data_IF_221648997481
#
_entry.id   IF_221648997481
#
_cell.length_a   1.000
_cell.length_b   1.000
_cell.length_c   1.000
_cell.angle_alpha   90.00
_cell.angle_beta   90.00
_cell.angle_gamma   90.00
#
_symmetry.space_group_name_H-M   'P 1'
#
loop_
_entity.id
_entity.type
_entity.pdbx_description
1 polymer ?
#
# COMPACT_ATOMS: atom_id res chain seq x y z
N UNK A 1 -27.46 -3.06 -10.06
CA UNK A 1 -26.95 -3.98 -9.31
C UNK A 1 -26.67 -3.94 -7.81
N UNK A 2 -27.37 -4.24 -7.29
CA UNK A 2 -27.44 -4.04 -5.56
C UNK A 2 -26.43 -4.50 -4.93
N UNK A 3 -25.79 -3.17 -4.65
CA UNK A 3 -25.10 -3.33 -3.45
C UNK A 3 -25.76 -3.92 -1.89
N UNK A 4 -24.82 -4.63 -1.63
CA UNK A 4 -24.63 -5.64 -0.54
C UNK A 4 -24.36 -4.81 1.04
N UNK A 5 -25.40 -5.30 1.64
CA UNK A 5 -25.08 -4.60 3.22
C UNK A 5 -23.54 -4.72 3.48
N UNK A 6 -22.38 -5.84 3.26
CA UNK A 6 -21.40 -6.11 3.85
C UNK A 6 -20.55 -4.65 2.48
N UNK A 7 -21.16 -4.63 1.34
CA UNK A 7 -20.33 -3.74 0.30
C UNK A 7 -20.42 -1.90 0.85
N UNK A 8 -21.37 -1.92 1.02
CA UNK A 8 -21.34 -0.46 1.73
C UNK A 8 -20.65 -0.29 3.09
N UNK A 9 -20.82 -1.21 4.48
CA UNK A 9 -20.15 -1.23 5.49
C UNK A 9 -18.51 -1.00 4.83
N UNK A 10 -17.66 -2.13 4.12
CA UNK A 10 -16.59 -1.96 3.56
C UNK A 10 -16.33 -0.61 2.89
N UNK A 11 -17.19 -0.34 1.94
CA UNK A 11 -16.66 1.41 1.58
C UNK A 11 -17.25 2.35 2.51
N UNK A 12 -17.81 2.39 3.44
CA UNK A 12 -17.74 3.65 4.35
C UNK A 12 -16.82 3.75 5.37
N UNK A 13 -15.51 1.78 6.06
CA UNK A 13 -14.66 2.07 6.59
C UNK A 13 -13.31 2.26 5.72
N UNK A 14 -13.72 1.64 4.74
CA UNK A 14 -12.31 2.03 3.57
C UNK A 14 -12.17 4.06 3.77
N UNK A 15 -13.70 4.37 3.27
CA UNK A 15 -13.81 5.78 3.51
C UNK A 15 -12.99 6.65 5.35
N UNK A 16 -13.49 6.21 5.81
CA UNK A 16 -12.68 6.25 6.90
C UNK A 16 -11.44 6.27 7.75
N UNK A 17 -10.95 5.40 7.21
CA UNK A 17 -9.69 5.07 6.62
C UNK A 17 -8.44 6.05 6.09
N UNK A 18 -9.37 6.37 5.06
CA UNK A 18 -8.73 7.20 3.68
C UNK A 18 -8.56 8.65 4.26
N UNK A 19 -9.39 8.99 5.55
CA UNK A 19 -9.94 10.08 5.82
C UNK A 19 -8.69 10.77 6.75
N UNK A 20 -8.36 9.61 7.41
CA UNK A 20 -7.06 9.88 8.35
C UNK A 20 -5.41 9.81 7.58
N UNK A 21 -5.69 9.74 6.27
CA UNK A 21 -4.32 9.41 5.84
C UNK A 21 -3.84 10.92 5.66
N UNK A 22 -2.53 11.12 5.96
CA UNK A 22 -1.72 12.68 5.52
C UNK A 22 -0.79 12.40 3.90
N UNK A 23 -1.15 13.86 4.19
CA UNK A 23 0.25 13.55 2.63
C UNK A 23 -0.55 13.40 1.32
N UNK A 24 -1.59 13.26 1.31
CA UNK A 24 -3.08 13.21 0.23
C UNK A 24 -3.74 13.44 0.33
N UNK A 25 -3.75 14.39 -0.90
CA UNK A 25 -4.60 15.69 -1.98
C UNK A 25 -6.08 14.93 -1.64
N UNK A 26 -6.22 14.45 -2.54
CA UNK A 26 -7.71 13.17 -2.62
C UNK A 26 -7.91 12.45 -2.46
N UNK A 27 -8.72 11.87 -2.49
CA UNK A 27 -8.78 10.16 -2.68
C UNK A 27 -10.44 9.63 -3.24
N UNK A 28 -10.30 8.95 -4.05
CA UNK A 28 -11.62 7.83 -5.06
C UNK A 28 -11.51 6.40 -4.60
N UNK A 29 -12.56 5.80 -3.58
CA UNK A 29 -12.97 4.58 -3.72
C UNK A 29 -14.11 3.74 -4.51
N UNK A 30 -13.63 2.78 -4.43
CA UNK A 30 -14.56 2.12 -5.43
C UNK A 30 -14.40 0.06 -4.97
N UNK A 31 -15.29 -0.88 -5.35
CA UNK A 31 -15.40 -1.77 -5.11
C UNK A 31 -14.39 -2.32 -6.23
N UNK A 32 -13.35 -3.24 -6.24
CA UNK A 32 -12.50 -3.55 -7.02
C UNK A 32 -13.56 -4.66 -7.77
N UNK A 33 -13.30 -4.67 -9.06
CA UNK A 33 -13.44 -5.92 -10.01
C UNK A 33 -12.58 -6.78 -10.42
N UNK A 34 -12.88 -8.47 -11.09
CA UNK A 34 -11.85 -9.19 -11.19
C UNK A 34 -11.14 -8.76 -11.85
N UNK A 35 -10.82 -7.91 -12.96
CA UNK A 35 -10.09 -7.27 -13.85
C UNK A 35 -9.69 -6.33 -13.13
N UNK A 36 -10.09 -5.47 -12.44
CA UNK A 36 -9.15 -4.52 -11.77
C UNK A 36 -7.49 -4.87 -11.45
N UNK A 37 -6.76 -4.62 -11.23
CA UNK A 37 -5.40 -4.87 -11.32
C UNK A 37 -4.95 -5.96 -10.84
N UNK A 38 -5.57 -6.72 -12.06
CA UNK A 38 -5.10 -8.30 -11.85
C UNK A 38 -3.32 -8.30 -11.67
N UNK A 39 -2.09 -7.52 -12.71
CA UNK A 39 -0.87 -7.99 -12.22
C UNK A 39 -0.56 -7.34 -10.73
N UNK A 40 -1.09 -6.33 -9.95
CA UNK A 40 -0.18 -6.28 -9.14
C UNK A 40 -0.89 -6.86 -7.53
N UNK A 41 -2.51 -7.67 -7.93
CA UNK A 41 -2.80 -8.44 -7.33
C UNK A 41 -2.38 -9.82 -7.55
N UNK A 42 -1.96 -10.14 -8.66
CA UNK A 42 -1.37 -11.52 -8.53
C UNK A 42 0.36 -11.51 -7.91
N UNK A 43 1.00 -9.87 -7.82
CA UNK A 43 2.23 -9.93 -7.28
C UNK A 43 1.91 -10.27 -5.75
N UNK A 44 0.90 -9.46 -5.09
CA UNK A 44 0.55 -9.67 -3.75
C UNK A 44 0.66 -10.78 -3.12
N UNK A 45 -0.10 -11.70 -4.03
CA UNK A 45 -0.08 -13.10 -3.57
C UNK A 45 1.03 -14.03 -3.52
N UNK A 46 2.06 -13.52 -4.66
CA UNK A 46 3.08 -13.99 -4.86
C UNK A 46 4.30 -13.56 -3.57
N UNK A 47 4.27 -12.79 -3.47
CA UNK A 47 4.98 -12.01 -2.51
C UNK A 47 4.48 -12.70 -0.91
N UNK A 48 3.27 -12.76 -0.55
CA UNK A 48 2.25 -13.86 0.31
C UNK A 48 2.86 -15.05 0.82
N UNK A 49 3.46 -15.37 -0.11
CA UNK A 49 3.84 -16.90 0.07
C UNK A 49 4.88 -17.15 0.94
N UNK A 50 4.45 -18.46 1.70
CA UNK A 50 5.72 -19.02 2.11
C UNK A 50 7.14 -18.77 2.01
N UNK A 51 7.03 -20.16 0.93
CA UNK A 51 8.56 -20.11 -0.02
C UNK A 51 8.59 -18.93 -1.11
N UNK A 52 8.64 -17.61 -0.83
CA UNK A 52 8.91 -16.78 -2.14
C UNK A 52 10.31 -16.75 -2.10
N UNK A 53 10.97 -16.24 -2.79
CA UNK A 53 12.27 -15.53 -3.88
C UNK A 53 12.17 -14.60 -4.06
N UNK A 54 11.14 -13.81 -3.34
CA UNK A 54 11.13 -12.19 -4.32
C UNK A 54 12.17 -11.69 -3.39
N UNK A 55 13.44 -10.90 -4.57
CA UNK A 55 14.10 -9.98 -3.96
C UNK A 55 13.33 -9.15 -2.92
N UNK A 56 14.06 -8.90 -1.73
CA UNK A 56 13.73 -7.70 -0.44
C UNK A 56 14.89 -7.51 0.00
N UNK A 57 14.45 -6.49 0.88
CA UNK A 57 15.49 -5.81 1.89
C UNK A 57 14.86 -6.03 3.29
N UNK A 58 16.16 -6.50 4.14
CA UNK A 58 15.07 -6.44 5.52
C UNK A 58 16.10 -5.09 5.80
N UNK A 59 15.30 -4.91 7.04
CA UNK A 59 15.50 -3.38 8.23
C UNK A 59 15.50 -3.96 9.71
N UNK A 60 16.42 -3.59 10.33
CA UNK A 60 16.64 -4.45 11.45
C UNK A 60 15.62 -3.23 12.85
N UNK A 61 14.96 -3.86 13.29
CA UNK A 61 14.13 -3.15 14.51
C UNK A 61 14.79 -2.44 15.91
N UNK A 62 15.19 -1.47 15.68
CA UNK A 62 14.10 -0.66 15.74
C UNK A 62 14.15 0.16 14.46
N UNK A 63 13.03 0.57 13.49
CA UNK A 63 13.49 0.85 11.93
C UNK A 63 13.44 2.53 12.08
N UNK A 64 14.68 2.71 11.27
CA UNK A 64 14.92 3.93 10.49
C UNK A 64 14.48 4.14 10.11
N UNK A 65 13.08 5.28 9.99
CA UNK A 65 12.24 5.36 9.36
C UNK A 65 12.31 6.66 8.13
N UNK A 66 13.59 7.32 8.22
CA UNK A 66 14.39 8.32 7.22
C UNK A 66 14.62 7.74 6.05
N UNK A 67 15.80 6.37 6.31
CA UNK A 67 16.12 5.54 5.46
C UNK A 67 14.90 4.50 4.64
N UNK A 68 13.95 4.25 5.57
CA UNK A 68 12.99 3.71 4.90
C UNK A 68 12.35 4.15 3.73
N UNK A 69 11.59 5.49 4.05
CA UNK A 69 11.35 6.72 3.23
C UNK A 69 12.04 7.00 2.08
N UNK A 70 13.28 6.95 2.14
CA UNK A 70 14.61 7.47 1.24
C UNK A 70 14.26 6.31 0.42
N UNK A 71 14.29 4.99 0.87
CA UNK A 71 14.27 3.99 -0.24
C UNK A 71 12.99 3.70 -0.57
N UNK A 72 11.59 3.83 -0.11
CA UNK A 72 10.23 4.50 -1.09
C UNK A 72 10.65 5.00 -2.02
N UNK A 73 10.97 6.40 -1.85
CA UNK A 73 11.23 7.53 -3.10
C UNK A 73 12.52 7.38 -4.22
N UNK A 74 13.31 6.26 -3.85
CA UNK A 74 14.23 6.36 -4.94
C UNK A 74 13.77 5.22 -5.44
N UNK A 75 12.83 4.17 -5.17
CA UNK A 75 11.95 2.44 -5.79
C UNK A 75 11.16 3.79 -6.51
N UNK A 76 10.41 4.23 -6.05
CA UNK A 76 9.17 4.70 -6.98
C UNK A 76 9.93 6.08 -8.16
N UNK A 77 11.23 6.56 -8.09
CA UNK A 77 11.51 7.39 -8.90
C UNK A 77 10.39 8.94 -8.72
N UNK A 78 10.09 9.60 -7.54
CA UNK A 78 9.21 10.52 -7.70
C UNK A 78 10.11 11.46 -7.61
N UNK A 79 9.22 11.74 -8.96
CA UNK A 79 9.20 13.50 -9.47
C UNK A 79 8.07 14.45 -8.64
N UNK A 80 7.06 13.93 -8.61
CA UNK A 80 6.12 14.83 -8.79
C UNK A 80 4.95 14.05 -7.28
N UNK A 81 3.49 13.87 -7.55
CA UNK A 81 2.37 13.87 -6.70
C UNK A 81 2.30 12.27 -7.60
N UNK A 82 2.28 11.29 -6.46
CA UNK A 82 2.10 9.52 -6.82
C UNK A 82 0.91 9.33 -6.69
N UNK A 83 0.23 8.52 -7.95
CA UNK A 83 -0.61 7.46 -7.67
C UNK A 83 -1.01 6.37 -6.95
N UNK A 84 -1.30 6.08 -6.22
CA UNK A 84 -1.31 4.81 -5.15
C UNK A 84 -2.36 4.00 -4.90
N UNK A 85 -2.62 3.05 -4.47
CA UNK A 85 -3.68 2.26 -4.92
C UNK A 85 -3.62 0.75 -3.29
N UNK A 86 -4.26 1.03 -2.29
CA UNK A 86 -4.87 0.24 -1.24
C UNK A 86 -5.78 -0.30 -1.68
N UNK A 87 -5.29 -2.07 -1.35
CA UNK A 87 -6.54 -2.39 -1.54
C UNK A 87 -6.89 -3.29 -0.09
N UNK A 88 -8.33 -2.32 0.44
CA UNK A 88 -8.78 -2.23 1.57
C UNK A 88 -9.87 -3.85 1.85
N UNK A 89 -9.09 -4.49 2.96
CA UNK A 89 -9.71 -6.28 2.94
C UNK A 89 -9.89 -6.98 1.63
N UNK A 90 -9.08 -6.64 0.71
CA UNK A 90 -9.02 -7.10 -0.86
C UNK A 90 -10.37 -6.56 -1.62
N UNK A 91 -11.63 -5.86 -1.18
CA UNK A 91 -12.87 -5.72 -1.82
C UNK A 91 -12.71 -4.64 -2.65
N UNK A 92 -12.33 -3.36 -1.88
CA UNK A 92 -12.31 -2.07 -1.99
C UNK A 92 -10.98 -1.60 -2.15
N UNK A 93 -11.18 -0.86 -3.32
CA UNK A 93 -9.79 0.14 -3.82
C UNK A 93 -9.89 1.48 -2.85
N UNK A 94 -8.75 1.61 -2.30
CA UNK A 94 -8.88 3.70 -2.14
C UNK A 94 -7.47 3.71 -2.85
N UNK A 95 -7.69 4.47 -4.18
CA UNK A 95 -6.90 5.00 -4.66
C UNK A 95 -6.33 6.77 -4.53
N UNK A 96 -5.42 6.75 -4.46
CA UNK A 96 -4.68 7.98 -3.70
C UNK A 96 -4.18 8.88 -4.29
N UNK A 97 -4.11 10.48 -4.21
CA UNK A 97 -3.21 11.06 -5.10
C UNK A 97 -2.63 11.92 -3.64
N UNK A 98 -0.96 10.87 -3.54
CA UNK A 98 0.05 11.73 -2.45
C UNK A 98 1.12 12.82 -2.95
N UNK A 99 0.99 13.78 -2.20
CA UNK A 99 1.87 15.19 -2.61
C UNK A 99 2.81 15.06 -1.71
N UNK A 100 2.36 14.46 -0.12
CA UNK A 100 3.55 14.35 0.72
C UNK A 100 4.10 12.68 1.04
N UNK A 101 5.00 11.81 0.25
CA UNK A 101 5.30 10.58 0.99
C UNK A 101 5.55 10.71 2.26
N UNK A 102 6.53 11.22 2.53
CA UNK A 102 7.24 11.13 4.13
C UNK A 102 6.09 11.28 4.95
N UNK A 103 5.04 12.07 4.76
CA UNK A 103 3.29 12.38 5.71
C UNK A 103 2.61 10.92 5.50
N UNK A 104 2.31 10.60 4.27
CA UNK A 104 2.34 9.61 3.59
C UNK A 104 2.37 8.71 4.45
N UNK A 105 3.41 7.69 4.67
CA UNK A 105 4.10 6.64 5.16
C UNK A 105 4.07 6.79 6.07
N UNK A 106 3.96 7.70 7.12
CA UNK A 106 3.87 8.07 8.60
C UNK A 106 2.60 7.78 9.00
N UNK A 107 1.77 8.57 8.45
CA UNK A 107 0.26 8.09 9.24
C UNK A 107 -0.22 6.70 8.69
N UNK A 108 0.33 5.97 7.60
CA UNK A 108 0.01 4.38 8.00
C UNK A 108 0.35 3.80 8.90
N UNK A 109 1.07 4.07 9.26
CA UNK A 109 1.70 3.46 10.87
C UNK A 109 1.42 3.63 11.76
N UNK A 110 1.09 4.93 11.54
CA UNK A 110 0.43 5.61 12.69
C UNK A 110 -1.18 4.36 13.16
N UNK A 111 -2.32 4.75 11.60
CA UNK A 111 -3.32 4.34 11.84
C UNK A 111 -3.17 2.66 11.94
N UNK A 112 -2.26 1.70 11.37
CA UNK A 112 -2.47 0.06 11.32
C UNK A 112 -1.61 -0.08 12.31
N UNK A 113 -1.04 0.88 12.83
CA UNK A 113 -0.25 0.18 14.69
C UNK A 113 0.67 -0.97 14.39
N UNK A 114 1.49 -1.00 13.26
CA UNK A 114 2.59 -2.41 12.72
C UNK A 114 3.20 -1.53 11.18
N UNK A 115 3.97 -1.66 11.05
CA UNK A 115 4.65 -1.91 9.87
C UNK A 115 3.73 -2.36 8.44
N UNK A 116 3.37 -3.25 8.65
CA UNK A 116 2.39 -4.23 7.78
C UNK A 116 1.47 -2.98 6.70
N UNK A 117 1.72 -3.11 5.58
CA UNK A 117 1.30 -2.46 4.24
C UNK A 117 1.35 -3.05 3.14
N UNK A 118 0.56 -3.20 2.38
CA UNK A 118 0.71 -3.30 0.67
C UNK A 118 0.35 -2.02 -0.22
N UNK A 119 0.87 -1.57 -1.32
CA UNK A 119 0.47 -0.55 -2.20
C UNK A 119 0.61 -1.04 -3.33
N UNK A 120 -0.08 -0.63 -4.21
CA UNK A 120 0.02 -0.47 -5.41
C UNK A 120 0.02 1.31 -6.38
N UNK A 121 1.02 0.54 -7.58
CA UNK A 121 1.59 1.96 -8.05
C UNK A 121 1.00 1.67 -9.69
N UNK A 122 0.49 2.89 -10.27
CA UNK A 122 -0.02 2.44 -11.64
C UNK A 122 0.71 3.47 -12.70
N UNK A 123 2.24 4.34 -12.13
CA UNK A 123 3.08 4.75 -12.67
C UNK A 123 3.79 5.47 -11.72
N UNK A 124 5.31 4.54 -11.95
CA UNK A 124 5.76 3.27 -12.45
C UNK A 124 4.25 2.68 -11.94
N UNK A 125 4.18 1.37 -12.67
CA UNK A 125 3.82 -0.06 -12.52
C UNK A 125 4.38 -0.75 -11.34
N UNK A 126 4.55 -0.75 -9.80
CA UNK A 126 5.03 -1.47 -9.04
C UNK A 126 3.96 -1.88 -7.97
N UNK A 127 4.34 -2.49 -7.30
CA UNK A 127 4.02 -3.04 -5.89
C UNK A 127 5.29 -2.85 -5.01
N UNK A 128 4.44 -2.70 -3.62
CA UNK A 128 5.60 -2.37 -2.18
C UNK A 128 4.48 -3.19 -1.73
N UNK A 129 5.38 -4.23 -0.66
CA UNK A 129 4.97 -5.06 0.67
C UNK A 129 6.20 -4.28 1.51
N UNK A 130 5.23 -4.06 2.83
CA UNK A 130 6.14 -3.94 3.72
C UNK A 130 5.52 -5.10 4.90
N UNK A 131 6.62 -5.78 5.38
CA UNK A 131 6.07 -6.70 6.04
C UNK A 131 6.88 -7.02 7.66
N UNK A 132 6.36 -6.61 8.79
CA UNK A 132 6.81 -6.68 10.39
C UNK A 132 6.91 -8.28 10.21
N UNK A 133 8.06 -9.02 10.45
CA UNK A 133 7.96 -10.47 11.06
C UNK A 133 8.03 -10.77 12.64
N UNK A 134 8.29 -9.75 13.53
CA UNK A 134 8.69 -9.29 14.64
C UNK A 134 10.00 -9.00 14.93
N UNK A 135 11.18 -9.29 14.08
CA UNK A 135 12.04 -9.64 14.64
C UNK A 135 12.89 -8.64 13.28
N UNK A 136 12.19 -8.59 11.55
CA UNK A 136 12.65 -7.41 11.23
C UNK A 136 11.49 -6.56 10.22
N UNK A 137 11.86 -5.47 9.58
CA UNK A 137 10.61 -5.63 8.57
C UNK A 137 11.23 -5.58 7.47
N UNK A 138 10.24 -6.13 6.69
CA UNK A 138 11.09 -6.46 5.14
C UNK A 138 10.65 -5.86 4.12
N UNK A 139 11.31 -5.42 3.59
CA UNK A 139 10.86 -4.53 1.93
C UNK A 139 10.51 -4.77 0.54
N UNK A 140 9.63 -5.35 0.25
CA UNK A 140 9.16 -6.09 -0.91
C UNK A 140 9.12 -4.83 -1.91
N UNK A 141 9.96 -4.78 -2.92
CA UNK A 141 9.49 -4.58 -4.30
C UNK A 141 9.58 -5.10 -5.82
N UNK A 142 8.47 -4.70 -6.63
CA UNK A 142 8.22 -5.68 -7.92
C UNK A 142 8.17 -4.41 -8.81
N UNK A 143 8.73 -4.60 -10.01
CA UNK A 143 8.32 -3.66 -11.07
C UNK A 143 8.36 -4.68 -12.39
N UNK A 144 6.95 -4.03 -13.28
CA UNK A 144 6.10 -4.71 -14.55
C UNK A 144 7.49 -4.55 -15.53
#
# INVERSE_FOLDING_TARGET
MKISLQNKLNLTKAKSYATKLNGVTSFKISLLHEDDFVWHRKMLKEINKIDNFIERKSFNIPLNINSLISLFASTLNVQKNINCNIFYVGEVCISLCVEDLSAFILSLFSINGTYDFSLAFTSPDRVIVLSDNEYEVEFYYMHK
#
